data_IF_564735311675
#
_entry.id   IF_564735311675
#
_cell.length_a   1.000
_cell.length_b   1.000
_cell.length_c   1.000
_cell.angle_alpha   90.00
_cell.angle_beta   90.00
_cell.angle_gamma   90.00
#
_symmetry.space_group_name_H-M   'P 1'
#
loop_
_entity.id
_entity.type
_entity.pdbx_description
1 polymer ?
#
# COMPACT_ATOMS: atom_id res chain seq x y z
N UNK A 1 -5.17 12.82 13.64
CA UNK A 1 -4.87 13.33 12.33
C UNK A 1 -5.83 12.38 11.28
N UNK A 2 -5.89 11.22 11.60
CA UNK A 2 -6.67 10.04 10.74
C UNK A 2 -8.26 10.83 11.35
N UNK A 3 -8.53 11.18 12.19
CA UNK A 3 -10.35 11.61 12.62
C UNK A 3 -10.40 13.04 12.09
N UNK A 4 -9.74 13.59 11.60
CA UNK A 4 -9.82 15.20 11.06
C UNK A 4 -9.10 14.87 9.30
N UNK A 5 -9.22 14.17 8.81
CA UNK A 5 -8.22 13.50 7.54
C UNK A 5 -9.61 13.97 6.51
N UNK A 6 -10.68 13.63 6.72
CA UNK A 6 -12.13 14.01 5.99
C UNK A 6 -12.38 15.47 5.99
N UNK A 7 -12.37 16.19 6.89
CA UNK A 7 -12.46 17.43 7.12
C UNK A 7 -11.70 18.34 6.11
N UNK A 8 -9.93 17.82 6.81
CA UNK A 8 -9.11 18.42 5.64
C UNK A 8 -9.27 18.74 4.50
N UNK A 9 -9.76 17.48 3.97
CA UNK A 9 -10.22 17.11 2.49
C UNK A 9 -11.01 18.26 1.71
N UNK A 10 -12.12 18.24 2.62
CA UNK A 10 -13.16 19.33 2.18
C UNK A 10 -12.74 20.94 2.48
N UNK A 11 -12.12 21.15 3.42
CA UNK A 11 -11.22 22.50 3.75
C UNK A 11 -10.50 22.76 2.34
N UNK A 12 -9.51 21.71 2.10
CA UNK A 12 -8.74 22.07 0.73
C UNK A 12 -9.08 22.30 -0.13
N UNK A 13 -10.93 22.24 -0.55
CA UNK A 13 -11.00 22.02 -2.04
C UNK A 13 -12.00 22.93 -1.88
N UNK A 14 -13.06 23.67 -0.76
CA UNK A 14 -13.03 24.75 -0.42
C UNK A 14 -11.81 25.79 -0.33
N UNK A 15 -10.64 25.71 -0.53
CA UNK A 15 -9.62 27.03 -0.14
C UNK A 15 -9.68 27.04 0.95
N UNK A 16 -10.10 26.57 1.74
CA UNK A 16 -9.69 26.62 3.46
C UNK A 16 -8.47 26.71 4.12
N UNK A 17 -7.87 27.50 4.49
CA UNK A 17 -6.41 26.81 5.46
C UNK A 17 -6.92 27.02 6.88
N UNK A 18 -6.63 25.84 7.49
CA UNK A 18 -7.17 25.61 8.90
C UNK A 18 -5.43 25.11 9.72
N UNK A 19 -5.44 25.21 10.74
CA UNK A 19 -4.32 24.39 11.26
C UNK A 19 -3.99 22.81 11.15
N UNK A 20 -5.22 22.06 11.02
CA UNK A 20 -5.25 20.36 10.39
C UNK A 20 -4.59 20.29 8.91
N UNK A 21 -4.81 21.38 8.27
CA UNK A 21 -5.11 21.21 7.11
C UNK A 21 -3.08 21.26 6.78
N UNK A 22 -2.74 22.58 7.49
CA UNK A 22 -0.92 22.95 7.37
C UNK A 22 -0.54 21.57 7.81
N UNK A 23 -1.16 20.83 9.34
CA UNK A 23 -0.29 19.69 9.65
C UNK A 23 -0.68 18.25 8.88
N UNK A 24 -1.54 18.71 8.14
CA UNK A 24 -1.58 17.07 6.93
C UNK A 24 -0.69 17.54 5.90
N UNK A 25 -0.37 18.79 6.09
CA UNK A 25 0.11 19.24 4.37
C UNK A 25 2.03 19.07 4.97
N UNK A 26 1.90 19.26 6.16
CA UNK A 26 3.51 19.79 6.95
C UNK A 26 3.98 17.79 6.42
N UNK A 27 3.32 17.12 7.40
CA UNK A 27 3.04 15.72 7.33
C UNK A 27 3.53 15.20 6.20
N UNK A 28 2.84 15.36 5.20
CA UNK A 28 2.81 14.59 3.54
C UNK A 28 4.27 15.08 3.09
N UNK A 29 4.66 16.29 3.39
CA UNK A 29 5.60 16.96 2.34
C UNK A 29 7.35 16.69 3.30
N UNK A 30 7.23 16.87 4.83
CA UNK A 30 8.10 17.18 5.09
C UNK A 30 8.28 15.35 5.61
N UNK A 31 7.73 15.10 6.76
CA UNK A 31 7.36 13.73 7.64
C UNK A 31 7.98 12.53 6.37
N UNK A 32 7.36 12.98 5.90
CA UNK A 32 7.25 11.89 4.67
C UNK A 32 8.26 12.09 3.92
N UNK A 33 8.78 12.71 3.41
CA UNK A 33 9.71 12.83 2.66
C UNK A 33 11.24 12.78 3.35
N UNK A 34 11.66 13.17 4.88
CA UNK A 34 12.30 13.30 5.86
C UNK A 34 12.38 11.60 6.34
N UNK A 35 11.13 10.81 6.10
CA UNK A 35 11.72 9.44 6.39
C UNK A 35 11.87 8.46 5.39
N UNK A 36 11.08 9.18 4.13
CA UNK A 36 11.59 8.30 3.12
C UNK A 36 13.49 8.56 2.92
N UNK A 37 13.89 9.48 3.08
CA UNK A 37 15.43 9.78 2.75
C UNK A 37 15.90 9.12 3.96
N UNK A 38 15.89 9.14 5.45
CA UNK A 38 16.62 8.38 6.37
C UNK A 38 16.34 7.03 6.10
N UNK A 39 15.07 6.19 5.54
CA UNK A 39 15.16 4.83 4.75
C UNK A 39 15.81 4.49 3.84
N UNK A 40 16.64 5.60 3.10
CA UNK A 40 16.63 5.23 1.86
C UNK A 40 18.29 4.84 2.16
N UNK A 41 19.04 3.38 1.31
CA UNK A 41 19.73 2.83 1.36
C UNK A 41 19.62 1.06 2.68
N UNK A 42 18.75 1.34 3.59
CA UNK A 42 18.21 -0.15 4.53
C UNK A 42 17.71 -0.87 3.21
N UNK A 43 18.21 -2.19 3.51
CA UNK A 43 17.44 -3.45 2.68
C UNK A 43 15.98 -3.12 3.30
N UNK A 44 15.14 -2.59 2.88
CA UNK A 44 13.87 -2.91 3.37
C UNK A 44 13.03 -3.60 2.36
N UNK A 45 12.08 -4.39 3.65
CA UNK A 45 11.28 -5.30 2.49
C UNK A 45 10.02 -4.51 2.28
N UNK A 46 9.90 -3.76 0.90
CA UNK A 46 8.95 -3.32 0.36
C UNK A 46 7.58 -3.95 -0.59
N UNK A 47 7.31 -4.69 0.05
CA UNK A 47 6.14 -5.31 -0.62
C UNK A 47 5.09 -4.87 -1.38
N UNK A 48 4.96 -3.73 -0.34
CA UNK A 48 3.56 -3.17 -0.70
C UNK A 48 4.04 -2.44 -1.86
N UNK A 49 5.12 -1.75 -2.16
CA UNK A 49 5.90 -1.36 -3.46
C UNK A 49 5.79 -1.94 -4.41
N UNK A 50 6.84 -3.26 -4.54
CA UNK A 50 6.64 -4.44 -4.86
C UNK A 50 5.14 -4.79 -5.85
N UNK A 51 4.13 -4.70 -4.99
CA UNK A 51 2.85 -4.81 -5.64
C UNK A 51 2.86 -4.00 -6.68
N UNK A 52 3.44 -2.40 -5.98
CA UNK A 52 2.81 -1.37 -7.54
C UNK A 52 3.64 -1.36 -8.66
N UNK A 53 4.90 -1.99 -8.43
CA UNK A 53 6.13 -2.46 -9.52
C UNK A 53 5.16 -3.74 -10.66
N UNK A 54 4.98 -4.68 -9.87
CA UNK A 54 4.61 -5.62 -10.21
C UNK A 54 2.93 -5.66 -11.32
N UNK A 55 2.14 -4.16 -10.64
CA UNK A 55 0.58 -4.13 -11.25
C UNK A 55 1.13 -3.20 -12.77
N UNK A 56 2.50 -2.22 -12.35
CA UNK A 56 2.40 -1.32 -13.12
C UNK A 56 3.31 -1.88 -14.61
N UNK A 57 4.32 -3.11 -14.38
CA UNK A 57 4.64 -3.90 -15.27
C UNK A 57 3.84 -5.18 -16.05
N UNK A 58 3.01 -5.83 -15.43
CA UNK A 58 1.97 -6.63 -15.89
C UNK A 58 0.71 -6.69 -16.07
N UNK A 59 0.18 -4.99 -15.09
CA UNK A 59 -1.21 -5.46 -15.28
C UNK A 59 -1.48 -3.46 -15.80
N UNK A 60 -0.63 -3.18 -17.18
CA UNK A 60 -1.11 -1.68 -17.71
C UNK A 60 -1.78 -1.16 -17.83
N UNK A 61 -2.83 -2.09 -18.60
CA UNK A 61 -4.78 -0.99 -18.27
C UNK A 61 -5.06 -0.73 -16.87
N UNK A 62 -5.17 -1.67 -16.22
CA UNK A 62 -5.30 -1.33 -14.36
C UNK A 62 -4.71 0.07 -14.00
N UNK A 63 -3.23 -0.16 -14.34
CA UNK A 63 -2.19 0.68 -13.55
C UNK A 63 -2.56 2.24 -14.33
N UNK A 64 -2.95 2.09 -15.48
CA UNK A 64 -3.76 3.00 -16.09
C UNK A 64 -4.99 4.52 -15.83
N UNK A 65 -5.54 3.55 -15.12
CA UNK A 65 -7.13 3.89 -13.91
C UNK A 65 -6.64 4.09 -12.64
N UNK A 66 -5.20 3.95 -11.99
CA UNK A 66 -5.09 4.13 -10.84
C UNK A 66 -3.70 5.04 -10.13
N UNK A 67 -4.17 5.38 -9.08
CA UNK A 67 -2.81 6.14 -8.73
C UNK A 67 -1.79 4.87 -7.99
N UNK A 68 -1.00 5.81 -7.95
CA UNK A 68 0.26 5.09 -7.31
C UNK A 68 -0.31 4.49 -5.71
N UNK A 69 -0.61 5.33 -4.81
CA UNK A 69 -0.77 5.65 -3.37
C UNK A 69 -1.92 4.13 -3.40
N UNK A 70 -3.00 4.18 -4.67
CA UNK A 70 -4.26 3.01 -4.76
C UNK A 70 -4.01 2.12 -4.62
N UNK A 71 -2.90 1.26 -5.46
CA UNK A 71 -2.06 0.02 -5.31
C UNK A 71 -1.39 -0.46 -4.06
N UNK A 72 -0.32 1.05 -3.80
CA UNK A 72 0.07 0.60 -2.61
C UNK A 72 -0.39 0.58 -1.90
N UNK A 73 -1.58 1.03 -1.15
CA UNK A 73 -2.59 0.94 -0.25
C UNK A 73 -3.36 -0.37 -0.23
N UNK A 74 -3.69 -1.49 -1.11
CA UNK A 74 -3.68 -2.51 -1.67
C UNK A 74 -2.63 -3.64 -0.94
N UNK A 75 -1.84 -3.13 -1.06
CA UNK A 75 -0.28 -3.88 -0.51
C UNK A 75 0.24 -4.03 1.26
N UNK A 76 -0.94 -2.90 1.28
CA UNK A 76 -0.20 -2.70 2.77
C UNK A 76 -0.88 -3.79 4.15
N UNK A 77 -1.62 -4.11 3.81
CA UNK A 77 -2.11 -5.50 5.14
C UNK A 77 -1.06 -6.47 4.85
N UNK A 78 -0.22 -7.01 3.55
CA UNK A 78 0.28 -7.80 3.85
C UNK A 78 1.68 -7.46 4.35
N UNK A 79 2.27 -6.19 3.89
CA UNK A 79 3.14 -5.40 4.15
C UNK A 79 3.16 -5.42 5.92
N UNK A 80 2.38 -4.95 6.31
CA UNK A 80 2.12 -5.25 8.23
C UNK A 80 2.01 -6.82 8.64
N UNK A 81 1.64 -7.52 8.33
CA UNK A 81 1.56 -8.77 8.66
C UNK A 81 2.93 -9.53 8.20
N UNK A 82 3.51 -9.12 7.12
CA UNK A 82 4.79 -9.39 7.02
C UNK A 82 6.12 -9.25 7.79
N UNK A 83 5.92 -8.08 8.14
CA UNK A 83 6.33 -7.05 9.48
C UNK A 83 6.22 -7.64 10.98
N UNK A 84 4.84 -8.35 10.64
CA UNK A 84 4.76 -9.01 12.32
C UNK A 84 4.12 -8.22 13.25
N UNK A 85 3.17 -7.40 12.38
CA UNK A 85 2.00 -6.40 13.17
C UNK A 85 0.80 -7.14 14.16
N UNK A 86 0.42 -6.71 14.91
CA UNK A 86 -0.96 -8.05 15.29
C UNK A 86 -2.24 -7.88 14.20
N UNK A 87 -2.85 -8.78 14.50
CA UNK A 87 -4.39 -8.67 13.32
C UNK A 87 -5.26 -7.32 13.94
N UNK A 88 -5.35 -7.18 15.31
CA UNK A 88 -6.16 -5.70 15.42
C UNK A 88 -5.69 -4.62 14.92
N UNK A 89 -4.09 -4.71 15.14
CA UNK A 89 -3.82 -3.80 13.97
C UNK A 89 -3.53 -3.69 12.49
N UNK A 90 -3.42 -4.20 12.25
CA UNK A 90 -3.95 -5.21 10.60
C UNK A 90 -5.37 -4.40 10.14
N UNK A 91 -6.22 -5.24 10.68
CA UNK A 91 -7.72 -4.77 10.74
C UNK A 91 -7.89 -3.09 10.92
N UNK A 92 -7.82 -2.44 11.68
CA UNK A 92 -7.37 -1.32 11.74
C UNK A 92 -7.32 -0.12 10.93
N UNK A 93 -6.39 -0.52 10.52
CA UNK A 93 -5.31 -0.09 9.11
C UNK A 93 -6.37 -0.36 8.22
N UNK A 94 -6.69 -1.56 7.69
CA UNK A 94 -7.73 -2.05 6.57
C UNK A 94 -8.92 -1.14 6.83
N UNK A 95 -9.80 -0.88 8.01
CA UNK A 95 -10.91 -0.14 7.88
C UNK A 95 -10.89 1.26 7.71
N UNK A 96 -9.96 1.52 7.95
CA UNK A 96 -9.13 3.15 7.46
C UNK A 96 -8.93 3.18 6.37
N UNK A 97 -8.24 2.24 5.49
CA UNK A 97 -8.06 2.28 4.20
C UNK A 97 -9.88 2.07 3.45
N UNK A 98 -10.79 1.32 3.31
CA UNK A 98 -12.05 1.37 3.00
C UNK A 98 -12.53 2.81 3.50
N UNK A 99 -12.14 3.47 4.75
CA UNK A 99 -13.10 4.43 5.23
C UNK A 99 -12.77 5.97 3.98
N UNK A 100 -11.26 5.62 3.97
CA UNK A 100 -11.27 6.88 2.21
C UNK A 100 -11.14 6.65 1.44
N UNK A 101 -11.90 5.35 1.10
CA UNK A 101 -11.82 4.62 -0.10
C UNK A 101 -10.70 4.48 -1.21
N UNK A 102 -9.62 3.85 -0.50
CA UNK A 102 -8.32 3.26 -1.18
C UNK A 102 -8.82 2.00 -1.45
N UNK A 103 -8.70 1.04 -2.57
CA UNK A 103 -8.17 -0.79 -2.79
C UNK A 103 -7.83 -0.95 -1.13
N UNK A 104 -8.51 -2.28 -1.25
CA UNK A 104 -8.14 -2.78 -0.25
C UNK A 104 -7.73 -4.62 -0.68
N UNK A 105 -8.02 -4.73 -2.17
CA UNK A 105 -8.13 -5.92 -2.47
C UNK A 105 -8.07 -5.98 -4.14
N UNK A 106 -7.83 -7.33 -4.91
CA UNK A 106 -7.44 -7.33 -5.94
C UNK A 106 -8.85 -6.80 -7.45
N UNK A 107 -9.63 -6.79 -7.13
CA UNK A 107 -11.13 -7.17 -7.33
C UNK A 107 -11.19 -5.63 -7.88
N UNK A 108 -10.65 -4.76 -6.65
CA UNK A 108 -10.91 -3.42 -6.95
C UNK A 108 -9.69 -2.66 -7.44
N UNK A 109 -8.86 -3.36 -7.56
CA UNK A 109 -7.45 -2.89 -8.46
C UNK A 109 -8.18 -3.32 -10.17
N UNK A 110 -8.92 -3.87 -9.90
CA UNK A 110 -9.47 -4.41 -11.64
C UNK A 110 -8.35 -5.87 -11.86
N UNK A 111 -8.29 -6.56 -10.93
CA UNK A 111 -7.29 -7.85 -11.59
C UNK A 111 -7.86 -8.81 -10.82
N UNK A 112 -8.26 -9.82 -11.91
CA UNK A 112 -8.56 -11.14 -11.25
C UNK A 112 -7.83 -11.62 -9.96
N UNK A 113 -8.68 -12.35 -8.88
CA UNK A 113 -7.84 -13.09 -8.03
C UNK A 113 -8.09 -14.52 -7.91
N UNK A 114 -7.13 -14.63 -9.02
CA UNK A 114 -6.45 -16.03 -9.63
C UNK A 114 -5.48 -16.43 -8.89
N UNK A 115 -5.14 -17.65 -8.88
CA UNK A 115 -3.87 -18.31 -8.49
C UNK A 115 -2.55 -17.90 -9.56
N UNK A 116 -2.96 -17.56 -10.63
CA UNK A 116 -2.22 -17.54 -11.72
C UNK A 116 -1.70 -16.22 -11.66
N UNK A 117 -2.91 -14.80 -11.92
CA UNK A 117 -1.71 -13.72 -11.36
C UNK A 117 -0.90 -13.24 -10.29
N UNK A 118 -1.50 -14.20 -9.23
CA UNK A 118 -0.88 -13.95 -7.70
C UNK A 118 0.83 -14.67 -7.81
N UNK A 119 0.59 -15.61 -8.86
CA UNK A 119 1.93 -16.08 -9.38
C UNK A 119 2.69 -15.27 -9.92
N UNK A 120 2.67 -14.64 -10.52
CA UNK A 120 2.81 -13.39 -11.79
C UNK A 120 3.45 -12.59 -11.08
N UNK A 121 2.66 -12.03 -10.05
CA UNK A 121 2.82 -10.63 -9.49
C UNK A 121 3.72 -11.60 -8.41
N UNK A 122 4.04 -12.58 -7.24
CA UNK A 122 4.67 -12.58 -6.49
C UNK A 122 6.32 -12.97 -7.11
N UNK A 123 6.45 -13.69 -8.42
CA UNK A 123 7.65 -14.38 -9.45
C UNK A 123 8.29 -12.68 -9.16
N UNK A 124 7.32 -11.82 -10.07
CA UNK A 124 7.97 -10.02 -9.95
C UNK A 124 8.47 -9.60 -8.70
N UNK A 125 7.85 -9.79 -7.44
CA UNK A 125 8.11 -9.04 -6.40
C UNK A 125 9.44 -9.47 -5.71
N UNK A 126 9.42 -11.18 -5.67
CA UNK A 126 10.57 -11.88 -5.21
C UNK A 126 11.62 -11.46 -6.18
N UNK A 127 11.76 -11.35 -7.56
CA UNK A 127 12.59 -10.61 -8.19
C UNK A 127 13.38 -9.54 -7.79
N UNK A 128 12.37 -8.60 -8.36
CA UNK A 128 12.35 -7.16 -8.12
C UNK A 128 12.90 -6.43 -6.93
N UNK A 129 12.91 -7.03 -5.82
CA UNK A 129 13.03 -7.10 -3.63
C UNK A 129 13.84 -7.60 -3.57
N UNK A 130 14.39 -8.80 -4.72
CA UNK A 130 15.52 -9.60 -4.13
C UNK A 130 14.87 -10.90 -2.92
N UNK A 131 14.10 -11.12 -3.00
CA UNK A 131 13.64 -11.69 -1.75
C UNK A 131 14.19 -13.64 -2.24
N UNK A 132 15.30 -13.78 -1.61
CA UNK A 132 15.81 -15.23 -2.38
C UNK A 132 15.39 -16.28 -0.95
N UNK A 133 14.94 -15.72 0.41
CA UNK A 133 14.89 -16.52 1.38
C UNK A 133 13.67 -17.23 1.10
N UNK A 134 13.45 -19.10 0.82
CA UNK A 134 12.47 -19.36 0.93
C UNK A 134 11.36 -19.05 1.82
N UNK A 135 11.65 -19.62 3.05
CA UNK A 135 10.51 -19.57 4.29
C UNK A 135 9.98 -17.59 4.27
N UNK A 136 10.66 -17.08 3.86
CA UNK A 136 10.25 -15.19 3.32
C UNK A 136 9.18 -15.21 2.24
N UNK A 137 9.74 -15.65 1.19
CA UNK A 137 8.83 -16.21 -0.07
C UNK A 137 7.10 -16.76 0.42
N UNK A 138 7.50 -17.48 1.36
CA UNK A 138 6.10 -18.42 2.09
C UNK A 138 5.27 -17.54 2.93
N UNK A 139 5.95 -17.07 3.96
CA UNK A 139 5.18 -16.12 4.39
C UNK A 139 4.42 -14.64 3.49
N UNK A 140 5.12 -14.73 2.77
CA UNK A 140 4.63 -12.99 1.92
C UNK A 140 3.34 -13.74 1.10
N UNK A 141 3.71 -15.03 0.20
CA UNK A 141 2.61 -15.69 -0.27
C UNK A 141 0.97 -15.89 0.65
N UNK A 142 1.61 -16.23 1.94
CA UNK A 142 0.39 -16.51 2.71
C UNK A 142 -0.47 -15.44 3.37
N UNK A 143 0.52 -14.25 3.41
CA UNK A 143 -0.63 -13.00 4.04
C UNK A 143 -0.94 -12.36 2.30
N UNK A 144 -0.49 -13.05 1.42
CA UNK A 144 -1.23 -12.27 -0.05
C UNK A 144 -2.93 -12.84 0.03
N UNK A 145 -3.55 -14.03 0.69
CA UNK A 145 -4.50 -14.53 0.94
C UNK A 145 -5.62 -13.58 1.47
N UNK A 146 -4.97 -12.12 2.03
CA UNK A 146 -5.67 -10.85 2.79
C UNK A 146 -6.38 -10.07 1.72
N UNK A 147 -5.75 -10.08 0.23
CA UNK A 147 -6.18 -8.82 -0.56
C UNK A 147 -5.94 -10.01 -1.90
N UNK A 148 -6.32 -10.92 -1.81
CA UNK A 148 -6.74 -12.18 -3.02
C UNK A 148 -8.40 -12.11 -2.82
N UNK A 149 -8.98 -11.14 -3.05
CA UNK A 149 -10.62 -11.33 -2.86
C UNK A 149 -11.33 -10.28 -3.89
#
# INVERSE_FOLDING_TARGET
>A
YFADAANAVLQVADGTLTPVVDDIIFTNLALTGLTSQLSSGSKQLAVAHGLYDAVSKLFKPQRARLLHGEIVSCGIPVQLAVNGYSEEYIEKNVRFLELIGTPTQFSQLGIEPTEENLEQILAFIFDNVGIDEPALQEKIRKNFARVMK
#
